data_IF_896005954919
#
_entry.id   IF_896005954919
#
_cell.length_a   1.000
_cell.length_b   1.000
_cell.length_c   1.000
_cell.angle_alpha   90.00
_cell.angle_beta   90.00
_cell.angle_gamma   90.00
#
_symmetry.space_group_name_H-M   'P 1'
#
loop_
_entity.id
_entity.type
_entity.pdbx_description
1 polymer ?
#
# COMPACT_ATOMS: atom_id res chain seq x y z
N UNK A 1 26.51 68.69 33.29
CA UNK A 1 24.59 68.20 33.71
C UNK A 1 24.65 66.80 32.88
N UNK A 2 25.14 65.38 32.96
CA UNK A 2 24.23 64.67 33.28
C UNK A 2 23.31 64.14 32.02
N UNK A 3 22.89 62.76 31.52
CA UNK A 3 23.69 61.41 32.08
C UNK A 3 23.60 60.62 30.50
N UNK A 4 24.05 59.57 30.68
CA UNK A 4 24.13 58.53 29.83
C UNK A 4 22.55 57.75 29.81
N UNK A 5 22.28 56.53 28.60
CA UNK A 5 21.60 55.94 28.21
C UNK A 5 21.32 55.23 27.04
N UNK A 6 22.29 54.37 25.79
CA UNK A 6 22.18 53.23 25.83
C UNK A 6 20.35 52.16 25.83
N UNK A 7 19.92 52.44 24.44
CA UNK A 7 18.98 51.49 24.66
C UNK A 7 19.38 50.77 23.31
N UNK A 8 20.25 49.40 23.20
CA UNK A 8 20.38 47.86 23.73
C UNK A 8 18.98 47.18 22.44
N UNK A 9 20.06 46.23 21.63
CA UNK A 9 19.64 45.37 21.03
C UNK A 9 18.45 44.29 21.18
N UNK A 10 17.59 44.17 20.05
CA UNK A 10 17.18 43.00 19.82
C UNK A 10 16.75 42.60 18.64
N UNK A 11 17.70 42.09 17.89
CA UNK A 11 17.65 40.52 17.53
C UNK A 11 16.12 39.87 17.50
N UNK A 12 15.67 40.53 16.32
CA UNK A 12 14.56 39.08 15.70
C UNK A 12 15.24 37.38 15.59
N UNK A 13 15.25 36.91 16.49
CA UNK A 13 15.32 35.53 16.28
C UNK A 13 14.51 34.86 15.29
N UNK A 14 14.94 34.74 14.08
CA UNK A 14 14.46 34.30 13.44
C UNK A 14 14.14 32.62 13.97
N UNK A 15 13.08 31.81 14.25
CA UNK A 15 12.69 31.07 14.93
C UNK A 15 13.45 30.00 14.04
N UNK A 16 14.27 29.47 13.46
CA UNK A 16 14.60 28.16 12.57
C UNK A 16 13.44 27.36 13.78
N UNK A 17 12.16 26.78 13.12
CA UNK A 17 12.02 25.81 13.47
C UNK A 17 12.71 24.68 12.75
N UNK A 18 13.38 24.17 13.25
CA UNK A 18 14.43 23.07 13.41
C UNK A 18 13.03 21.60 14.04
N UNK A 19 11.87 21.94 13.01
CA UNK A 19 11.54 20.68 12.78
C UNK A 19 12.40 19.46 12.72
N UNK A 20 12.21 19.29 14.10
CA UNK A 20 12.74 17.77 14.35
C UNK A 20 12.55 16.90 13.38
N UNK A 21 12.89 16.84 12.05
CA UNK A 21 12.75 15.65 11.22
C UNK A 21 12.75 14.36 12.24
N UNK A 22 11.77 13.60 12.59
CA UNK A 22 12.09 12.45 13.21
C UNK A 22 13.33 11.37 12.06
N UNK A 23 14.06 10.94 12.97
CA UNK A 23 15.26 10.87 12.58
C UNK A 23 14.54 9.58 11.60
N UNK A 24 14.96 9.71 10.36
CA UNK A 24 14.62 8.55 8.88
C UNK A 24 15.77 7.47 9.28
N UNK A 25 14.80 6.58 10.13
CA UNK A 25 15.61 4.80 9.85
C UNK A 25 15.12 4.41 9.17
N UNK A 26 15.71 3.89 7.78
CA UNK A 26 15.28 3.09 6.24
C UNK A 26 15.11 1.82 6.68
N UNK A 27 15.66 0.98 7.90
CA UNK A 27 15.94 -0.14 8.36
C UNK A 27 14.38 -0.90 8.49
N UNK A 28 13.68 0.38 9.79
CA UNK A 28 12.47 0.79 10.01
C UNK A 28 11.34 0.56 9.07
N UNK A 29 11.62 1.54 8.09
CA UNK A 29 10.73 2.05 7.02
C UNK A 29 10.60 0.69 5.85
N UNK A 30 11.61 0.47 5.98
CA UNK A 30 11.74 -0.93 4.56
C UNK A 30 10.52 -2.10 5.38
N UNK A 31 11.17 -2.71 6.62
CA UNK A 31 10.76 -3.27 7.56
C UNK A 31 9.22 -3.22 7.56
N UNK A 32 8.45 -2.00 7.57
CA UNK A 32 7.06 -1.80 7.40
C UNK A 32 6.42 -1.97 6.30
N UNK A 33 7.37 -1.38 4.88
CA UNK A 33 6.74 -1.57 3.42
C UNK A 33 6.79 -3.07 3.42
N UNK A 34 7.64 -3.98 4.18
CA UNK A 34 7.49 -5.37 4.13
C UNK A 34 6.40 -5.81 4.62
N UNK A 35 6.21 -5.72 6.04
CA UNK A 35 5.17 -6.02 6.17
C UNK A 35 3.58 -5.58 5.88
N UNK A 36 3.24 -4.53 5.66
CA UNK A 36 2.60 -4.07 4.33
C UNK A 36 2.27 -5.23 3.44
N UNK A 37 3.47 -5.29 2.30
CA UNK A 37 3.28 -6.28 1.18
C UNK A 37 2.94 -7.69 1.64
N UNK A 38 3.34 -8.21 2.83
CA UNK A 38 3.23 -9.63 3.05
C UNK A 38 1.88 -10.03 3.83
N UNK A 39 0.97 -8.75 4.41
CA UNK A 39 -0.26 -8.70 4.36
C UNK A 39 -0.97 -8.42 3.54
N UNK A 40 -0.72 -7.90 2.51
CA UNK A 40 -1.42 -7.82 1.39
C UNK A 40 -1.54 -9.36 0.64
N UNK A 41 -0.43 -9.83 0.47
CA UNK A 41 -0.09 -11.37 -0.01
C UNK A 41 -0.92 -12.12 0.54
N UNK A 42 -1.01 -12.23 2.08
CA UNK A 42 -1.86 -12.97 3.20
C UNK A 42 -3.35 -12.54 2.75
N UNK A 43 -3.66 -11.58 2.64
CA UNK A 43 -5.18 -11.39 2.47
C UNK A 43 -5.73 -12.00 0.55
N UNK A 44 -4.78 -12.09 0.18
CA UNK A 44 -5.31 -12.60 -1.52
C UNK A 44 -5.61 -14.35 -1.39
N UNK A 45 -4.85 -14.98 -0.12
CA UNK A 45 -4.42 -16.40 -0.21
C UNK A 45 -6.12 -17.18 -0.02
N UNK A 46 -6.67 -17.08 1.42
CA UNK A 46 -7.84 -17.69 1.20
C UNK A 46 -9.16 -17.23 0.48
N UNK A 47 -8.66 -15.95 -0.26
CA UNK A 47 -9.56 -15.70 -1.46
C UNK A 47 -9.44 -15.94 -3.08
N UNK A 48 -8.31 -16.46 -3.35
CA UNK A 48 -7.57 -16.60 -4.40
C UNK A 48 -8.00 -18.28 -4.23
N UNK A 49 -7.71 -19.35 -3.20
CA UNK A 49 -7.78 -20.46 -2.98
C UNK A 49 -8.76 -21.05 -2.54
N UNK A 50 -10.05 -20.37 -2.27
CA UNK A 50 -11.58 -20.84 -1.80
C UNK A 50 -11.84 -21.78 -2.19
N UNK A 51 -11.93 -23.51 -1.60
CA UNK A 51 -12.47 -24.61 -1.93
C UNK A 51 -13.92 -24.94 -1.58
N UNK A 52 -14.33 -24.04 -0.63
CA UNK A 52 -15.74 -24.34 -0.38
C UNK A 52 -16.18 -22.17 -0.21
N UNK A 53 -17.66 -22.40 0.25
CA UNK A 53 -18.11 -20.89 0.52
C UNK A 53 -17.50 -20.24 1.26
N UNK A 54 -17.43 -18.99 1.02
CA UNK A 54 -16.52 -18.02 2.26
C UNK A 54 -17.64 -16.67 2.25
N UNK A 55 -17.84 -16.65 3.36
CA UNK A 55 -19.04 -15.83 4.27
C UNK A 55 -20.26 -15.48 3.12
N UNK A 56 -20.38 -16.89 3.28
CA UNK A 56 -22.21 -17.55 2.46
C UNK A 56 -22.07 -17.41 0.96
N UNK A 57 -20.69 -16.91 0.22
CA UNK A 57 -21.02 -16.51 -1.20
C UNK A 57 -20.16 -17.39 -1.97
N UNK A 58 -20.37 -18.10 -3.20
CA UNK A 58 -19.92 -19.22 -3.77
C UNK A 58 -18.68 -18.96 -4.02
N UNK A 59 -17.93 -19.70 -4.29
CA UNK A 59 -16.22 -20.12 -4.54
C UNK A 59 -15.94 -19.14 -5.35
N UNK A 60 -16.85 -19.03 -6.83
CA UNK A 60 -16.84 -18.37 -7.61
C UNK A 60 -16.46 -16.63 -7.41
N UNK A 61 -17.56 -16.34 -7.17
CA UNK A 61 -18.27 -15.20 -6.81
C UNK A 61 -17.14 -14.44 -6.01
N UNK A 62 -15.88 -15.32 -4.80
CA UNK A 62 -15.41 -15.05 -3.76
C UNK A 62 -13.57 -15.26 -5.18
N UNK A 63 -13.31 -16.09 -5.85
CA UNK A 63 -12.69 -15.77 -6.98
C UNK A 63 -12.29 -14.79 -8.04
N UNK A 64 -13.90 -14.44 -8.72
CA UNK A 64 -14.08 -13.09 -9.49
C UNK A 64 -13.66 -12.34 -8.44
N UNK A 65 -13.59 -11.72 -7.36
CA UNK A 65 -13.71 -10.48 -6.85
C UNK A 65 -11.86 -10.61 -6.06
N UNK A 66 -11.21 -12.37 -5.91
CA UNK A 66 -10.10 -11.92 -5.79
C UNK A 66 -9.21 -11.64 -7.23
N UNK A 67 -9.53 -12.06 -8.31
CA UNK A 67 -8.71 -11.61 -9.38
C UNK A 67 -9.18 -10.06 -9.65
N UNK A 68 -10.54 -9.89 -9.61
CA UNK A 68 -10.61 -7.52 -9.36
C UNK A 68 -9.79 -7.08 -8.43
N UNK A 69 -9.73 -7.71 -7.27
CA UNK A 69 -8.38 -7.13 -6.17
C UNK A 69 -7.19 -7.51 -6.45
N UNK A 70 -7.18 -8.19 -6.79
CA UNK A 70 -5.27 -8.71 -7.59
C UNK A 70 -4.70 -7.86 -8.36
N UNK A 71 -5.70 -7.46 -9.70
CA UNK A 71 -5.59 -6.43 -10.55
C UNK A 71 -5.52 -5.12 -10.06
N UNK A 72 -6.35 -4.58 -8.89
CA UNK A 72 -6.51 -3.27 -8.46
C UNK A 72 -4.95 -2.58 -7.77
N UNK A 73 -4.46 -4.33 -7.23
CA UNK A 73 -3.47 -4.12 -6.33
C UNK A 73 -1.84 -4.16 -7.00
N UNK A 74 -2.11 -4.81 -8.09
CA UNK A 74 -1.05 -4.66 -9.14
C UNK A 74 -0.88 -3.30 -9.80
N UNK A 75 -2.37 -2.65 -10.19
CA UNK A 75 -2.30 -1.03 -10.94
C UNK A 75 -1.36 -0.39 -9.97
N UNK A 76 -1.69 -0.37 -8.56
CA UNK A 76 -1.34 0.60 -7.41
C UNK A 76 -0.47 0.56 -7.27
N UNK A 77 0.37 -0.93 -7.24
CA UNK A 77 1.50 -1.46 -6.92
C UNK A 77 2.59 -0.64 -7.58
N UNK A 78 1.97 -0.72 -9.09
CA UNK A 78 2.72 -0.32 -10.18
C UNK A 78 3.05 1.43 -10.32
N UNK A 79 2.00 1.91 -9.63
CA UNK A 79 2.13 3.23 -9.76
C UNK A 79 3.01 3.81 -8.88
N UNK A 80 2.73 3.59 -7.86
CA UNK A 80 3.55 3.45 -6.24
C UNK A 80 5.71 3.41 -6.65
N UNK A 81 5.79 2.30 -7.37
CA UNK A 81 6.83 1.86 -7.49
C UNK A 81 7.30 2.90 -8.71
N UNK A 82 6.26 3.33 -9.40
CA UNK A 82 6.48 3.60 -11.01
C UNK A 82 7.14 2.75 -11.52
N UNK A 83 7.12 1.82 -11.76
CA UNK A 83 6.86 0.58 -12.88
C UNK A 83 5.97 0.50 -13.75
N UNK A 84 5.84 0.13 -14.60
CA UNK A 84 5.20 -0.05 -16.11
C UNK A 84 3.66 -0.86 -15.32
N UNK A 85 2.29 -1.46 -15.84
CA UNK A 85 1.86 -2.30 -14.89
C UNK A 85 2.09 -3.50 -16.12
N UNK A 86 1.98 -4.71 -15.45
CA UNK A 86 2.25 -5.80 -16.14
C UNK A 86 1.26 -6.18 -17.31
N UNK A 87 1.57 -6.81 -18.72
CA UNK A 87 0.72 -7.09 -19.02
C UNK A 87 -0.82 -8.10 -18.82
N UNK A 88 -1.45 -7.33 -18.00
CA UNK A 88 -3.31 -7.61 -17.27
C UNK A 88 -3.80 -7.11 -18.19
N UNK A 89 -5.19 -8.03 -17.99
CA UNK A 89 -6.39 -7.37 -18.81
C UNK A 89 -7.58 -7.15 -17.37
N UNK A 90 -8.03 -5.99 -17.40
CA UNK A 90 -8.77 -6.19 -16.38
C UNK A 90 -10.32 -7.07 -17.20
N UNK A 91 -10.99 -7.35 -16.39
CA UNK A 91 -12.29 -8.01 -16.27
C UNK A 91 -13.52 -7.18 -15.61
N UNK A 92 -14.70 -7.03 -16.38
CA UNK A 92 -15.55 -6.59 -15.93
C UNK A 92 -15.93 -7.20 -14.62
N UNK A 93 -15.94 -6.57 -13.81
CA UNK A 93 -16.50 -7.08 -11.82
C UNK A 93 -18.07 -6.45 -11.56
N UNK A 94 -18.53 -7.25 -10.97
CA UNK A 94 -19.73 -7.22 -10.08
C UNK A 94 -20.00 -7.57 -8.57
N UNK A 95 -19.77 -6.55 -7.73
CA UNK A 95 -19.92 -7.19 -6.86
C UNK A 95 -21.31 -7.71 -6.44
N UNK A 96 -21.86 -9.16 -6.47
CA UNK A 96 -22.99 -9.44 -6.16
C UNK A 96 -23.57 -9.88 -4.65
N UNK A 97 -22.73 -10.22 -4.25
CA UNK A 97 -22.74 -11.48 -2.93
C UNK A 97 -22.18 -10.40 -2.01
N UNK A 98 -22.95 -10.29 -0.77
CA UNK A 98 -23.49 -9.08 0.19
C UNK A 98 -22.44 -9.48 1.02
N UNK A 99 -21.93 -10.94 1.68
CA UNK A 99 -20.93 -11.18 2.27
C UNK A 99 -19.56 -11.33 2.01
N UNK A 100 -18.95 -11.03 0.92
CA UNK A 100 -17.80 -10.11 0.74
C UNK A 100 -17.33 -8.95 0.63
N UNK A 101 -18.19 -8.15 0.92
CA UNK A 101 -17.98 -6.30 1.38
C UNK A 101 -16.89 -6.36 1.96
N UNK A 102 -16.86 -6.92 3.19
CA UNK A 102 -15.87 -6.45 4.57
C UNK A 102 -14.53 -6.97 3.75
N UNK A 103 -14.48 -8.38 2.71
CA UNK A 103 -13.32 -8.49 1.98
C UNK A 103 -12.61 -7.00 1.42
N UNK A 104 -13.77 -6.64 0.55
CA UNK A 104 -13.26 -4.90 -0.21
C UNK A 104 -12.92 -4.21 0.61
N UNK A 105 -13.54 -3.91 2.15
CA UNK A 105 -13.26 -2.87 2.82
C UNK A 105 -12.41 -3.33 3.42
N UNK A 106 -11.88 -4.43 3.76
CA UNK A 106 -10.23 -4.85 4.15
C UNK A 106 -9.16 -4.88 3.39
N UNK A 107 -9.25 -5.07 2.22
CA UNK A 107 -8.03 -4.31 1.15
C UNK A 107 -8.33 -2.63 0.95
N UNK A 108 -8.96 -2.16 0.67
CA UNK A 108 -9.14 -0.89 0.90
C UNK A 108 -8.35 -0.26 2.05
N UNK A 109 -8.28 -0.49 2.98
CA UNK A 109 -7.79 -0.42 4.56
C UNK A 109 -6.06 -1.22 4.01
N UNK A 110 -5.98 -1.94 3.79
CA UNK A 110 -4.51 -2.50 3.29
C UNK A 110 -3.93 -1.33 2.22
N UNK A 111 -4.58 -1.10 0.86
CA UNK A 111 -3.89 -0.45 0.50
C UNK A 111 -3.95 0.94 0.68
N UNK A 112 -4.51 1.64 1.84
CA UNK A 112 -4.27 3.04 2.25
C UNK A 112 -2.93 2.76 3.33
N UNK A 113 -2.75 1.34 3.90
CA UNK A 113 -1.46 1.26 4.49
C UNK A 113 -0.35 1.23 3.85
N UNK A 114 -0.35 0.58 2.75
CA UNK A 114 0.91 0.88 1.38
C UNK A 114 1.10 1.93 1.35
N UNK A 115 -0.14 2.63 0.80
CA UNK A 115 0.38 4.07 0.13
C UNK A 115 0.75 4.90 1.47
N UNK A 116 0.82 5.06 2.54
CA UNK A 116 0.87 5.30 3.88
C UNK A 116 3.05 4.88 4.02
N UNK A 117 2.71 3.63 3.83
CA UNK A 117 4.43 3.08 4.12
C UNK A 117 5.13 3.81 2.91
N UNK A 118 4.52 3.53 1.61
CA UNK A 118 5.56 4.06 0.57
C UNK A 118 5.57 5.50 0.77
N UNK A 119 4.71 6.59 1.10
CA UNK A 119 5.13 8.08 1.33
C UNK A 119 6.04 8.54 2.56
N UNK A 120 5.97 7.69 3.13
CA UNK A 120 7.34 7.36 4.55
C UNK A 120 8.58 7.19 4.14
N UNK A 121 8.90 6.33 2.95
CA UNK A 121 10.40 5.57 2.34
C UNK A 121 10.17 6.90 1.63
N UNK A 122 9.39 7.62 0.51
CA UNK A 122 9.45 8.65 -0.18
C UNK A 122 10.50 9.85 0.64
N UNK A 123 9.24 10.05 1.69
CA UNK A 123 9.92 11.48 2.67
C UNK A 123 11.15 11.10 2.98
N UNK A 124 11.54 9.85 3.60
CA UNK A 124 12.92 9.52 4.12
C UNK A 124 14.26 9.23 2.75
N UNK A 125 13.07 9.03 1.58
CA UNK A 125 14.44 9.12 0.59
C UNK A 125 14.96 7.64 0.42
N UNK A 126 14.33 6.56 1.06
CA UNK A 126 14.43 5.23 1.48
C UNK A 126 14.83 4.39 -0.12
N UNK A 127 15.47 3.21 -0.65
CA UNK A 127 15.11 2.96 -1.77
C UNK A 127 13.72 1.88 -1.30
N UNK A 128 13.23 1.96 -2.87
CA UNK A 128 12.00 0.70 -2.61
C UNK A 128 11.55 -0.48 -3.19
N UNK A 129 12.61 -1.55 -2.98
CA UNK A 129 12.89 -2.48 -3.52
C UNK A 129 12.01 -3.70 -2.99
N UNK A 130 10.93 -3.34 -2.08
CA UNK A 130 9.74 -4.18 -1.30
C UNK A 130 8.71 -3.90 -2.03
N UNK A 131 8.53 -2.64 -3.37
CA UNK A 131 7.64 -2.59 -4.24
C UNK A 131 7.68 -3.73 -5.26
N UNK A 132 8.77 -3.57 -5.82
CA UNK A 132 9.00 -4.08 -7.06
C UNK A 132 9.14 -6.06 -6.73
N UNK A 133 9.45 -5.99 -5.43
CA UNK A 133 9.06 -7.58 -4.93
C UNK A 133 7.56 -7.70 -4.93
N UNK A 134 7.17 -6.87 -4.53
CA UNK A 134 5.90 -7.18 -4.07
C UNK A 134 4.85 -7.32 -5.50
N UNK A 135 5.01 -6.51 -6.64
CA UNK A 135 4.80 -6.38 -8.24
C UNK A 135 4.85 -7.62 -8.55
N UNK A 136 6.14 -8.43 -8.27
CA UNK A 136 6.46 -9.49 -9.32
C UNK A 136 5.71 -10.88 -8.77
N UNK A 137 5.15 -10.35 -7.12
CA UNK A 137 4.47 -11.42 -6.37
C UNK A 137 3.07 -11.60 -6.77
N UNK A 138 2.39 -10.67 -6.67
CA UNK A 138 1.10 -10.05 -7.23
C UNK A 138 0.60 -10.73 -8.78
N UNK A 139 1.41 -10.27 -9.60
CA UNK A 139 1.53 -10.71 -10.85
C UNK A 139 1.87 -12.03 -11.12
N UNK A 140 2.52 -12.65 -10.35
CA UNK A 140 2.51 -14.47 -10.15
C UNK A 140 1.14 -15.13 -9.84
N UNK A 141 1.22 -14.20 -8.18
CA UNK A 141 -0.08 -14.38 -7.90
C UNK A 141 -1.68 -14.84 -8.86
N UNK A 142 -1.77 -13.32 -10.01
CA UNK A 142 -2.88 -13.31 -10.38
C UNK A 142 -2.89 -14.03 -11.66
N UNK A 143 -1.61 -14.74 -12.44
CA UNK A 143 -1.58 -15.67 -13.32
C UNK A 143 -2.01 -16.94 -12.67
N UNK A 144 -1.84 -17.18 -11.10
CA UNK A 144 -1.86 -18.76 -10.79
C UNK A 144 -3.76 -18.41 -10.87
N UNK A 145 -4.22 -17.46 -9.98
CA UNK A 145 -5.89 -16.88 -9.95
C UNK A 145 -6.52 -17.27 -11.48
N UNK A 146 -5.94 -17.07 -12.35
CA UNK A 146 -6.44 -16.86 -13.60
C UNK A 146 -6.65 -18.42 -14.42
N UNK A 147 -5.26 -19.14 -14.20
CA UNK A 147 -5.51 -20.60 -14.42
C UNK A 147 -6.71 -21.49 -13.68
N UNK A 148 -6.87 -20.87 -12.04
CA UNK A 148 -7.94 -21.83 -11.56
C UNK A 148 -8.99 -21.65 -12.03
N UNK A 149 -9.30 -20.22 -12.67
CA UNK A 149 -11.02 -20.10 -12.96
C UNK A 149 -11.31 -20.59 -14.19
N UNK A 150 -10.09 -20.79 -15.14
CA UNK A 150 -10.45 -21.23 -16.30
C UNK A 150 -10.26 -22.54 -17.06
N UNK A 151 -10.28 -23.18 -15.70
CA UNK A 151 -10.65 -25.03 -15.55
C UNK A 151 -12.50 -25.32 -15.32
#
# INVERSE_FOLDING_TARGET
MASKTLLFVAFFAVSALASVEPKCDCGAVFTNLRAVSDDILGFFFPLAFAESEVEGCAVRETHELAENLLYKAIVKVSELSGTPVPHITERPFALNCAGLKPSVEKFDVLVKELEAAHAESVRCKCRNTALESLLVRLSGLYHNVQKSIGN
#
